data_IF_458208462867
#
_entry.id   IF_458208462867
#
_cell.length_a   1.000
_cell.length_b   1.000
_cell.length_c   1.000
_cell.angle_alpha   90.00
_cell.angle_beta   90.00
_cell.angle_gamma   90.00
#
_symmetry.space_group_name_H-M   'P 1'
#
loop_
_entity.id
_entity.type
_entity.pdbx_description
1 polymer ?
#
# COMPACT_ATOMS: atom_id res chain seq x y z
N UNK A 1 -4.70 -12.86 -5.78
CA UNK A 1 -3.87 -12.66 -6.91
C UNK A 1 -3.32 -11.46 -7.30
N UNK A 2 -2.33 -11.53 -7.81
CA UNK A 2 -1.70 -10.24 -8.28
C UNK A 2 -1.47 -10.28 -9.60
N UNK A 3 -1.58 -9.54 -10.40
CA UNK A 3 -1.21 -9.25 -11.85
C UNK A 3 0.36 -9.04 -12.03
N UNK A 4 1.07 -8.98 -11.34
CA UNK A 4 2.41 -8.49 -11.38
C UNK A 4 3.02 -8.97 -10.45
N UNK A 5 4.23 -9.66 -11.04
CA UNK A 5 5.41 -10.61 -9.88
C UNK A 5 5.52 -9.89 -9.12
N UNK A 6 6.07 -9.74 -7.92
CA UNK A 6 6.93 -9.31 -6.36
C UNK A 6 7.92 -8.29 -7.10
N UNK A 7 8.93 -8.95 -8.13
CA UNK A 7 9.98 -8.32 -8.38
C UNK A 7 9.44 -7.18 -9.37
N UNK A 8 8.83 -7.57 -9.96
CA UNK A 8 7.84 -5.70 -10.72
C UNK A 8 7.46 -5.06 -9.93
N UNK A 9 6.34 -5.18 -8.53
CA UNK A 9 5.75 -4.17 -8.05
C UNK A 9 6.88 -3.78 -7.14
N UNK A 10 8.07 -4.36 -6.52
CA UNK A 10 9.31 -3.71 -5.56
C UNK A 10 9.92 -2.99 -6.12
N UNK A 11 10.47 -3.43 -7.77
CA UNK A 11 11.04 -2.49 -8.58
C UNK A 11 10.48 -1.27 -8.45
N UNK A 12 9.03 -0.87 -9.20
CA UNK A 12 8.50 0.43 -9.38
C UNK A 12 8.22 0.98 -8.06
N UNK A 13 7.73 0.47 -6.56
CA UNK A 13 8.34 1.24 -5.91
C UNK A 13 9.61 1.96 -4.87
N UNK A 14 10.74 0.91 -5.42
CA UNK A 14 11.62 1.46 -5.49
C UNK A 14 12.16 3.16 -6.04
N UNK A 15 11.83 2.51 -7.14
CA UNK A 15 11.87 3.88 -8.47
C UNK A 15 11.01 5.00 -8.53
N UNK A 16 9.83 4.95 -7.86
CA UNK A 16 8.73 5.89 -6.70
C UNK A 16 9.34 6.21 -6.22
N UNK A 17 10.33 5.73 -5.02
CA UNK A 17 10.50 6.42 -4.00
C UNK A 17 12.34 6.94 -3.79
N UNK A 18 12.60 6.73 -5.24
CA UNK A 18 14.21 6.34 -5.41
C UNK A 18 14.79 7.99 -4.33
N UNK A 19 14.25 9.04 -4.61
CA UNK A 19 14.58 10.47 -4.40
C UNK A 19 14.19 10.52 -3.01
N UNK A 20 13.58 9.72 -2.39
CA UNK A 20 13.30 10.13 -0.42
C UNK A 20 13.92 8.65 0.36
N UNK A 21 15.48 9.31 0.62
CA UNK A 21 16.23 8.98 1.28
C UNK A 21 15.80 8.06 3.03
N UNK A 22 14.63 8.26 3.16
CA UNK A 22 13.86 8.42 4.27
C UNK A 22 13.00 6.83 4.47
N UNK A 23 12.88 6.62 3.21
CA UNK A 23 12.08 6.18 2.58
C UNK A 23 12.65 4.53 2.36
N UNK A 24 12.03 3.14 2.95
CA UNK A 24 12.84 1.84 2.67
C UNK A 24 11.51 1.15 2.33
N UNK A 25 11.91 0.64 0.97
CA UNK A 25 11.33 -0.23 -0.10
C UNK A 25 11.72 -1.82 0.64
N UNK A 26 10.74 -2.40 1.04
CA UNK A 26 11.04 -3.82 1.56
C UNK A 26 9.53 -5.12 1.06
N UNK A 27 9.71 -6.35 0.93
CA UNK A 27 8.92 -7.30 0.62
C UNK A 27 9.21 -8.07 1.72
N UNK A 28 7.67 -8.90 2.05
CA UNK A 28 7.88 -9.73 3.71
C UNK A 28 6.49 -10.56 3.17
N UNK A 29 6.60 -12.00 3.60
CA UNK A 29 5.70 -12.72 3.88
C UNK A 29 5.09 -13.35 5.00
N UNK A 30 3.89 -13.09 5.75
CA UNK A 30 3.47 -13.30 7.26
C UNK A 30 2.83 -12.29 7.77
N UNK A 31 2.58 -12.17 9.01
CA UNK A 31 2.13 -11.00 9.97
C UNK A 31 2.97 -9.79 9.71
N UNK A 32 2.02 -8.71 9.45
CA UNK A 32 2.52 -7.40 9.43
C UNK A 32 3.06 -6.84 10.93
N UNK A 33 2.41 -7.48 12.33
CA UNK A 33 2.90 -7.74 13.34
C UNK A 33 4.12 -7.90 13.97
N UNK A 34 4.68 -9.08 12.93
CA UNK A 34 5.94 -9.66 12.86
C UNK A 34 7.18 -8.86 12.42
N UNK A 35 6.60 -8.27 11.19
CA UNK A 35 7.35 -7.26 10.73
C UNK A 35 7.71 -6.38 11.58
N UNK A 36 6.72 -5.67 12.26
CA UNK A 36 7.10 -4.16 12.59
C UNK A 36 7.98 -5.06 13.91
N UNK A 37 8.02 -5.92 14.61
CA UNK A 37 8.74 -6.33 15.20
C UNK A 37 10.26 -6.56 15.49
N UNK A 38 10.66 -6.85 13.72
CA UNK A 38 12.06 -7.46 13.08
C UNK A 38 12.50 -6.05 13.02
N UNK A 39 12.01 -4.88 12.30
CA UNK A 39 12.29 -3.56 11.68
C UNK A 39 12.33 -2.44 13.18
N UNK A 40 11.85 -2.89 14.19
CA UNK A 40 11.83 -1.99 15.27
C UNK A 40 10.77 -0.92 15.31
N UNK A 41 9.71 -1.26 14.24
CA UNK A 41 8.26 0.04 13.75
C UNK A 41 7.87 -0.01 14.72
N UNK A 42 7.47 1.11 15.75
CA UNK A 42 6.42 1.63 16.37
C UNK A 42 4.67 2.24 16.15
N UNK A 43 4.68 2.12 14.75
CA UNK A 43 3.10 2.47 14.43
C UNK A 43 3.23 2.18 12.57
N UNK A 44 1.95 1.56 12.25
CA UNK A 44 1.74 1.21 11.11
C UNK A 44 0.62 2.44 11.00
N UNK A 45 0.96 2.72 9.37
CA UNK A 45 0.41 4.09 8.89
C UNK A 45 -0.57 3.41 7.63
N UNK A 46 -1.69 3.82 8.01
CA UNK A 46 -2.60 3.57 6.92
C UNK A 46 -3.62 4.53 6.25
N UNK A 47 -4.16 4.02 4.57
CA UNK A 47 -4.86 5.35 4.10
C UNK A 47 -6.36 4.39 4.62
N UNK A 48 -7.44 5.75 4.16
CA UNK A 48 -8.57 5.49 4.80
C UNK A 48 -9.40 6.05 3.11
N UNK A 49 -9.87 5.69 2.50
CA UNK A 49 -10.86 6.30 1.38
C UNK A 49 -12.26 6.35 1.89
N UNK A 50 -12.72 5.60 2.44
CA UNK A 50 -14.82 5.62 3.20
C UNK A 50 -14.59 4.53 4.29
N UNK A 51 -16.04 4.38 4.44
CA UNK A 51 -16.32 4.08 5.89
C UNK A 51 -15.85 2.66 5.59
N UNK A 52 -16.37 1.85 4.74
CA UNK A 52 -16.32 0.31 4.25
C UNK A 52 -14.52 -0.08 4.69
N UNK A 53 -13.66 0.69 3.95
CA UNK A 53 -12.11 0.70 4.76
C UNK A 53 -12.16 0.73 5.58
N UNK A 54 -12.74 1.92 6.89
CA UNK A 54 -12.54 2.01 8.00
C UNK A 54 -13.04 0.73 9.00
N UNK A 55 -13.97 0.61 8.93
CA UNK A 55 -14.45 -0.87 9.62
C UNK A 55 -13.50 -1.85 9.48
N UNK A 56 -13.00 -2.53 8.21
CA UNK A 56 -12.52 -3.66 7.68
C UNK A 56 -11.04 -3.32 8.61
N UNK A 57 -10.43 -2.31 8.06
CA UNK A 57 -8.92 -1.61 8.32
C UNK A 57 -9.00 -1.35 10.25
N UNK A 58 -9.92 -1.45 11.00
CA UNK A 58 -9.98 -0.91 12.22
C UNK A 58 -9.57 -2.47 12.97
N UNK A 59 -10.23 -3.40 12.09
CA UNK A 59 -10.34 -4.97 12.84
C UNK A 59 -8.72 -5.21 12.53
N UNK A 60 -7.95 -4.72 11.56
CA UNK A 60 -6.96 -5.55 11.30
C UNK A 60 -6.22 -4.69 12.45
N UNK A 61 -6.07 -3.06 12.47
CA UNK A 61 -5.57 -2.57 13.91
C UNK A 61 -5.45 -3.38 14.73
N UNK A 62 -6.64 -3.50 15.36
CA UNK A 62 -6.86 -4.06 16.66
C UNK A 62 -6.17 -5.62 16.81
N UNK A 63 -6.44 -6.65 16.13
CA UNK A 63 -5.45 -7.58 15.60
C UNK A 63 -3.94 -7.19 15.53
N UNK A 64 -3.34 -6.24 14.94
CA UNK A 64 -1.57 -5.81 15.30
C UNK A 64 -1.05 -5.50 16.61
N UNK A 65 -2.71 -4.28 17.30
CA UNK A 65 -2.51 -4.22 18.76
C UNK A 65 -2.06 -5.52 19.48
N UNK A 66 -3.02 -6.62 19.72
CA UNK A 66 -2.92 -7.32 20.25
C UNK A 66 -1.99 -8.54 20.01
N UNK A 67 -1.18 -8.82 18.77
CA UNK A 67 -0.44 -9.87 18.66
C UNK A 67 1.13 -8.90 18.39
N UNK A 68 1.14 -8.25 17.95
CA UNK A 68 2.51 -7.12 17.97
C UNK A 68 2.68 -5.54 18.98
N UNK A 69 1.90 -5.31 19.63
CA UNK A 69 1.45 -3.99 20.15
C UNK A 69 2.01 -2.98 19.45
N UNK A 70 1.57 -2.87 18.17
CA UNK A 70 1.73 -1.56 17.56
C UNK A 70 0.56 -1.24 16.97
N UNK A 71 0.94 0.21 17.13
CA UNK A 71 -0.23 1.18 17.23
C UNK A 71 -0.56 1.61 15.87
N UNK A 72 -1.29 1.63 14.91
CA UNK A 72 -2.16 1.85 13.57
C UNK A 72 -2.97 3.39 13.63
N UNK A 73 -2.21 4.33 12.53
CA UNK A 73 -2.45 5.93 12.57
C UNK A 73 -3.55 5.43 11.55
N UNK A 74 -4.41 6.19 11.24
CA UNK A 74 -5.65 6.00 9.71
C UNK A 74 -5.02 7.66 9.48
N UNK A 75 -4.83 7.82 8.11
CA UNK A 75 -4.82 9.14 7.60
C UNK A 75 -5.98 8.94 6.15
N UNK A 76 -6.94 10.06 5.95
CA UNK A 76 -7.84 9.84 4.84
C UNK A 76 -7.10 10.17 3.80
N UNK A 77 -7.94 9.87 2.63
CA UNK A 77 -7.45 10.17 1.77
C UNK A 77 -7.54 11.57 0.87
N UNK A 78 -7.03 11.86 -0.10
CA UNK A 78 -7.44 13.35 -0.19
C UNK A 78 -8.41 13.04 -1.14
N UNK A 79 -9.18 14.01 -1.29
CA UNK A 79 -10.22 14.18 -2.32
C UNK A 79 -9.65 13.60 -4.22
N UNK A 80 -9.02 14.00 -4.25
CA UNK A 80 -8.45 13.98 -5.69
C UNK A 80 -7.89 12.40 -6.23
N UNK A 81 -7.89 12.04 -4.44
CA UNK A 81 -7.24 10.70 -5.00
C UNK A 81 -7.68 9.45 -4.63
N UNK A 82 -9.22 9.75 -3.74
CA UNK A 82 -10.31 8.89 -3.41
C UNK A 82 -10.71 7.72 -4.52
N UNK A 83 -11.12 8.27 -5.62
CA UNK A 83 -11.16 7.01 -6.84
C UNK A 83 -10.44 6.11 -7.10
N UNK A 84 -8.96 6.82 -6.84
CA UNK A 84 -7.81 5.59 -7.09
C UNK A 84 -7.80 4.27 -6.66
N UNK A 85 -7.66 2.95 -6.88
CA UNK A 85 -7.58 1.70 -6.10
C UNK A 85 -6.84 0.71 -6.96
N UNK A 86 -6.68 -0.50 -6.73
CA UNK A 86 -5.77 -1.34 -7.61
C UNK A 86 -7.22 -1.99 -8.34
N UNK A 87 -8.32 -2.31 -8.40
CA UNK A 87 -9.41 -2.67 -8.42
C UNK A 87 -9.43 -1.85 -9.78
N UNK A 88 -9.77 -0.49 -10.12
CA UNK A 88 -9.96 -0.05 -10.55
C UNK A 88 -8.40 0.30 -11.92
N UNK A 89 -6.96 0.48 -11.33
CA UNK A 89 -6.10 0.31 -12.20
C UNK A 89 -6.19 -1.23 -12.63
N UNK A 90 -6.59 -2.41 -12.18
CA UNK A 90 -6.21 -3.25 -13.46
C UNK A 90 -7.32 -3.49 -14.45
N UNK A 91 -8.56 -2.97 -14.39
CA UNK A 91 -9.76 -2.57 -15.07
C UNK A 91 -8.91 -2.45 -15.96
N UNK A 92 -8.61 -1.31 -16.12
CA UNK A 92 -8.01 0.15 -16.95
C UNK A 92 -6.74 -0.45 -18.13
N UNK A 93 -5.90 -1.31 -17.00
CA UNK A 93 -5.26 -1.96 -17.92
C UNK A 93 -5.16 -3.11 -19.10
N UNK A 94 -6.35 -3.76 -18.19
CA UNK A 94 -7.05 -5.29 -18.71
C UNK A 94 -7.57 -4.64 -20.30
N UNK A 95 -8.01 -3.30 -19.80
CA UNK A 95 -9.09 -2.57 -21.55
C UNK A 95 -7.67 -2.02 -22.29
N UNK A 96 -6.69 -2.26 -21.93
CA UNK A 96 -5.86 -1.32 -22.57
C UNK A 96 -5.77 0.61 -22.10
N UNK A 97 -6.38 0.51 -21.69
CA UNK A 97 -6.60 2.23 -20.97
C UNK A 97 -5.52 2.97 -20.68
N UNK A 98 -5.65 4.30 -21.05
CA UNK A 98 -4.25 4.63 -20.57
C UNK A 98 -4.56 5.21 -18.61
N UNK A 99 -3.09 4.72 -18.14
CA UNK A 99 -3.45 4.65 -16.83
C UNK A 99 -2.44 5.73 -15.90
N UNK A 100 -1.87 6.55 -16.54
CA UNK A 100 -0.91 7.57 -15.81
C UNK A 100 -1.38 9.00 -15.05
N UNK A 101 -2.52 8.44 -14.87
CA UNK A 101 -3.20 9.72 -14.31
C UNK A 101 -4.16 8.91 -12.33
N UNK A 102 -3.43 7.53 -12.53
CA UNK A 102 -3.86 6.64 -11.91
C UNK A 102 -2.48 6.18 -11.14
N UNK A 103 -1.57 6.07 -11.30
CA UNK A 103 -0.22 5.85 -10.79
C UNK A 103 1.19 6.19 -11.14
N UNK A 104 2.02 5.98 -9.97
CA UNK A 104 3.23 7.15 -10.44
C UNK A 104 4.22 6.75 -11.73
N UNK A 105 4.95 7.73 -12.23
CA UNK A 105 5.22 8.40 -13.38
C UNK A 105 6.40 6.84 -13.58
N UNK A 106 7.29 6.60 -12.47
CA UNK A 106 8.15 5.10 -12.49
C UNK A 106 7.06 3.75 -12.69
N UNK A 107 5.96 4.23 -12.77
CA UNK A 107 5.32 2.45 -13.09
C UNK A 107 5.12 2.56 -14.53
N UNK A 108 6.29 1.83 -14.99
CA UNK A 108 6.41 1.98 -16.76
C UNK A 108 5.90 -0.05 -17.18
N UNK A 109 4.69 0.90 -17.77
CA UNK A 109 3.96 -1.07 -17.96
C UNK A 109 4.91 -1.83 -19.01
N UNK A 110 5.01 -3.17 -19.30
CA UNK A 110 5.56 -3.76 -20.03
C UNK A 110 4.25 -4.09 -21.18
#
# INVERSE_FOLDING_TARGET
>A
KYMFPVEQRLAWLKATFASQPTVEVIGFEGLTADLCKRLGATYVIRGLRNSTDHGNERSIALMNMVIGNVDTLFLPSRPEHAHISSTIVRELIANKADVSAFVPKAVVLP
#
